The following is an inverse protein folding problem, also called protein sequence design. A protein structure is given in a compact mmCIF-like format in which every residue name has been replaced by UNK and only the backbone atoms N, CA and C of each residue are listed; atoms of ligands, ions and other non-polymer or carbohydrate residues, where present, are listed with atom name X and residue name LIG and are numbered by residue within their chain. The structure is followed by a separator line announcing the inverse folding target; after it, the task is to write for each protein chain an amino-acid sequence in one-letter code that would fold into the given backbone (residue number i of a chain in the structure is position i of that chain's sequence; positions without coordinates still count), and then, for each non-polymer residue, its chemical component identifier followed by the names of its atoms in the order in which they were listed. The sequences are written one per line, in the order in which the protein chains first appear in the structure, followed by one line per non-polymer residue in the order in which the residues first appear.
data_IF_496233045986
#
_entry.id   IF_496233045986
#
_cell.length_a   1.000
_cell.length_b   1.000
_cell.length_c   1.000
_cell.angle_alpha   90.00
_cell.angle_beta   90.00
_cell.angle_gamma   90.00
#
_symmetry.space_group_name_H-M   'P 1'
#
loop_
_entity.id
_entity.type
_entity.pdbx_description
1 polymer ?
#
# COMPACT_ATOMS: atom_id res chain seq x y z
N UNK A 1 -0.44 8.15 -10.03
CA UNK A 1 0.28 8.63 -10.69
C UNK A 1 1.60 9.31 -9.45
N UNK A 2 1.56 8.30 -8.60
CA UNK A 2 2.43 8.75 -7.66
C UNK A 2 3.75 7.89 -7.83
N UNK A 3 3.56 6.24 -8.48
CA UNK A 3 4.57 5.36 -8.49
C UNK A 3 5.56 5.86 -9.51
N UNK A 4 5.05 6.79 -10.46
CA UNK A 4 6.33 6.99 -11.93
C UNK A 4 7.40 8.31 -11.13
N UNK A 5 6.80 8.90 -9.82
CA UNK A 5 8.33 9.64 -8.99
C UNK A 5 8.30 8.81 -7.82
N UNK A 6 8.08 7.80 -7.34
CA UNK A 6 8.24 6.83 -6.14
C UNK A 6 10.02 6.13 -6.69
N UNK A 7 10.90 6.61 -5.78
CA UNK A 7 11.83 6.18 -5.73
C UNK A 7 11.89 4.77 -5.41
N UNK A 8 12.91 3.76 -6.38
CA UNK A 8 13.02 2.70 -6.57
C UNK A 8 12.58 1.80 -5.24
N UNK A 9 13.39 2.13 -4.06
CA UNK A 9 13.30 1.71 -2.61
C UNK A 9 11.85 1.80 -2.01
N UNK A 10 11.43 2.41 -2.80
CA UNK A 10 9.78 2.52 -1.91
C UNK A 10 8.79 1.62 -2.64
N UNK A 11 8.97 1.38 -4.08
CA UNK A 11 8.64 0.31 -4.87
C UNK A 11 8.90 -0.82 -4.17
N UNK A 12 9.65 -1.27 -4.06
CA UNK A 12 10.47 -2.52 -3.45
C UNK A 12 9.78 -2.25 -1.87
N UNK A 13 9.73 -1.95 -1.12
CA UNK A 13 8.58 -1.99 0.27
C UNK A 13 7.34 -2.20 0.03
N UNK A 14 6.96 -1.62 -1.03
CA UNK A 14 5.20 -1.85 -0.97
C UNK A 14 5.12 -3.23 -1.65
N UNK A 15 6.34 -4.00 -2.62
CA UNK A 15 6.27 -5.17 -2.86
C UNK A 15 6.39 -6.43 -1.33
N UNK A 16 7.35 -5.90 -0.71
CA UNK A 16 7.83 -6.51 0.68
C UNK A 16 6.43 -7.19 1.47
N UNK A 17 5.85 -5.19 1.57
CA UNK A 17 4.56 -5.74 2.80
C UNK A 17 3.14 -6.02 2.10
N UNK A 18 3.49 -6.23 0.50
CA UNK A 18 1.78 -6.65 -0.12
C UNK A 18 2.18 -8.77 0.18
N UNK A 19 0.93 -9.07 0.52
CA UNK A 19 0.52 -10.28 0.32
C UNK A 19 0.50 -10.58 -0.94
N UNK A 20 1.04 -12.09 -1.16
CA UNK A 20 0.80 -12.46 -2.56
C UNK A 20 -0.79 -12.74 -3.31
N UNK A 21 -1.66 -12.30 -2.67
CA UNK A 21 -3.30 -12.14 -2.51
C UNK A 21 -3.32 -10.73 -3.00
N UNK A 22 -2.82 -9.46 -2.62
CA UNK A 22 -3.05 -7.97 -2.80
C UNK A 22 -2.08 -8.28 -4.80
N UNK A 23 -1.17 -9.11 -4.50
CA UNK A 23 -0.40 -8.88 -5.65
C UNK A 23 -1.12 -9.69 -7.05
N UNK A 24 -1.82 -10.90 -6.34
CA UNK A 24 -2.94 -11.48 -7.56
C UNK A 24 -4.04 -10.29 -7.32
N UNK A 25 -4.50 -9.61 -6.95
CA UNK A 25 -5.86 -8.78 -6.63
C UNK A 25 -5.09 -7.71 -8.06
N UNK A 26 -3.62 -7.25 -7.98
CA UNK A 26 -3.13 -6.47 -9.04
C UNK A 26 -2.57 -6.74 -10.54
N UNK A 27 -3.09 -8.16 -10.60
CA UNK A 27 -2.78 -8.28 -11.70
C UNK A 27 -1.60 -9.06 -12.05
N UNK A 28 -1.11 -9.92 -11.40
CA UNK A 28 -0.09 -10.71 -11.24
C UNK A 28 -0.78 -12.04 -11.05
N UNK A 29 -0.20 -13.17 -11.69
CA UNK A 29 -0.09 -14.55 -11.00
C UNK A 29 0.54 -15.12 -10.29
N UNK A 30 -0.37 -16.29 -9.52
CA UNK A 30 0.83 -16.52 -8.20
C UNK A 30 2.12 -16.78 -8.47
N UNK A 31 2.73 -17.27 -9.86
CA UNK A 31 4.34 -17.90 -10.30
C UNK A 31 4.45 -16.23 -10.12
N UNK A 32 4.31 -15.39 -11.04
CA UNK A 32 4.21 -13.70 -10.87
C UNK A 32 4.52 -13.00 -10.05
N UNK A 33 3.94 -13.42 -9.23
CA UNK A 33 3.71 -12.40 -7.68
C UNK A 33 4.74 -12.69 -6.54
N UNK A 34 5.35 -14.46 -7.00
CA UNK A 34 6.46 -14.61 -5.97
C UNK A 34 7.52 -13.79 -6.73
N UNK A 35 8.02 -13.94 -8.37
CA UNK A 35 9.40 -13.42 -9.06
C UNK A 35 8.98 -12.30 -8.52
N UNK A 36 8.19 -11.44 -8.53
CA UNK A 36 8.17 -10.27 -8.40
C UNK A 36 8.56 -9.38 -6.72
N UNK A 37 8.12 -10.58 -5.79
CA UNK A 37 8.52 -9.90 -4.52
C UNK A 37 10.46 -10.39 -4.49
N UNK A 38 10.55 -10.99 -5.38
CA UNK A 38 12.22 -11.80 -5.56
C UNK A 38 12.80 -10.98 -5.81
N UNK A 39 12.75 -10.56 -7.24
CA UNK A 39 13.38 -9.05 -8.21
C UNK A 39 13.06 -7.48 -7.42
N UNK A 40 11.71 -7.80 -6.63
CA UNK A 40 11.63 -5.95 -6.52
C UNK A 40 11.13 -4.84 -7.26
N UNK A 41 10.72 -5.53 -8.48
CA UNK A 41 10.49 -4.91 -9.69
C UNK A 41 8.99 -4.76 -10.24
N UNK A 42 8.71 -3.86 -10.07
CA UNK A 42 6.78 -3.76 -10.18
C UNK A 42 6.66 -2.50 -11.54
N UNK A 43 5.98 -2.43 -12.54
CA UNK A 43 5.80 -1.58 -13.15
C UNK A 43 4.60 -0.70 -12.66
N UNK A 44 4.67 0.76 -12.96
CA UNK A 44 4.15 2.06 -12.24
C UNK A 44 2.42 1.54 -12.25
N UNK A 45 1.78 1.11 -13.38
CA UNK A 45 0.67 0.77 -13.44
C UNK A 45 -0.07 -0.06 -12.60
N UNK A 46 1.25 -1.43 -11.90
CA UNK A 46 0.79 -2.14 -11.24
C UNK A 46 0.97 -1.62 -9.85
N UNK A 47 2.09 -0.57 -9.49
CA UNK A 47 2.10 -0.03 -8.60
C UNK A 47 1.33 0.87 -7.82
N UNK A 48 0.86 1.91 -8.70
CA UNK A 48 -0.57 2.44 -8.88
C UNK A 48 -1.63 1.58 -8.05
N UNK A 49 -2.10 0.20 -8.74
CA UNK A 49 -2.94 -0.31 -8.28
C UNK A 49 -2.65 -0.93 -6.92
N UNK A 50 -1.58 -1.31 -6.50
CA UNK A 50 -1.08 -2.11 -5.37
C UNK A 50 -1.59 -0.82 -4.08
N UNK A 51 -0.50 0.39 -4.25
CA UNK A 51 -1.00 1.53 -3.25
C UNK A 51 -1.89 1.38 -3.18
N UNK A 52 -3.44 1.52 -4.23
CA UNK A 52 -4.44 1.65 -3.84
C UNK A 52 -4.78 0.17 -2.74
N UNK A 53 -5.08 -0.84 -2.98
CA UNK A 53 -5.34 -2.19 -2.28
C UNK A 53 -4.67 -1.88 -0.99
N UNK A 54 -3.53 -1.23 -1.08
CA UNK A 54 -2.88 -1.67 0.39
C UNK A 54 -2.99 -0.37 1.39
N UNK A 55 -3.24 1.27 0.77
CA UNK A 55 -4.03 1.75 1.05
C UNK A 55 -5.59 1.65 2.02
N UNK A 56 -6.48 1.13 0.97
CA UNK A 56 -7.79 0.42 1.83
C UNK A 56 -7.01 -0.59 2.80
N UNK A 57 -7.02 -1.00 3.02
CA UNK A 57 -6.24 -1.84 4.35
C UNK A 57 -5.60 -1.43 5.39
N UNK A 58 -4.83 -0.34 4.81
CA UNK A 58 -4.06 0.86 6.13
C UNK A 58 -4.79 2.14 6.66
N UNK A 59 -6.08 2.15 5.84
CA UNK A 59 -7.55 3.34 6.04
C UNK A 59 -7.68 3.34 7.48
N UNK A 60 -8.39 2.04 8.50
CA UNK A 60 -8.99 2.05 9.30
C UNK A 60 -8.01 2.14 10.60
N UNK A 61 -6.62 1.56 9.96
CA UNK A 61 -5.69 1.61 11.80
C UNK A 61 -5.08 3.51 11.10
N UNK A 62 -4.91 3.57 10.08
CA UNK A 62 -4.67 5.34 9.98
C UNK A 62 -5.84 6.25 10.79
N UNK A 63 -7.14 6.39 10.53
CA UNK A 63 -8.30 6.43 11.18
C UNK A 63 -8.25 6.31 12.54
N UNK A 64 -7.99 5.21 12.84
CA UNK A 64 -7.94 4.70 14.26
C UNK A 64 -6.50 5.71 14.83
N UNK A 65 -5.94 5.54 14.80
CA UNK A 65 -4.39 6.22 15.29
C UNK A 65 -4.47 8.03 15.23
N UNK A 66 -5.39 8.14 13.76
CA UNK A 66 -5.33 9.79 13.82
C UNK A 66 -6.52 10.30 14.59
N UNK A 67 -7.55 9.37 15.39
CA UNK A 67 -8.52 9.17 16.24
C UNK A 67 -7.78 9.50 17.87
N UNK A 68 -6.66 8.21 17.84
CA UNK A 68 -6.14 8.67 18.82
C UNK A 68 -5.48 9.81 19.82
N UNK A 69 -4.62 10.37 18.83
CA UNK A 69 -3.94 11.64 18.25
C UNK A 69 -4.92 12.65 19.08
N UNK A 70 -5.95 13.16 17.94
CA UNK A 70 -6.50 13.81 18.79
C UNK A 70 -7.30 14.16 19.63
N UNK A 71 -7.60 12.73 20.40
CA UNK A 71 -8.11 12.50 21.80
C UNK A 71 -7.00 12.56 22.87
N UNK A 72 -5.89 12.96 22.37
CA UNK A 72 -5.06 13.15 23.30
C UNK A 72 -4.53 15.00 23.18
N UNK A 73 -5.15 15.85 22.18
CA UNK A 73 -4.96 16.79 22.15
C UNK A 73 -6.54 17.40 22.38
N UNK A 74 -7.41 16.74 23.00
CA UNK A 74 -9.03 17.40 23.64
C UNK A 74 -9.69 17.86 21.93
N UNK A 75 -9.51 17.57 20.94
CA UNK A 75 -10.13 17.68 19.25
C UNK A 75 -10.56 16.53 19.16
N UNK A 76 -11.84 16.83 18.25
CA UNK A 76 -12.35 15.23 17.69
C UNK A 76 -12.82 16.14 15.89
N UNK A 77 -11.86 14.76 15.68
CA UNK A 77 -11.60 14.70 14.11
C UNK A 77 -13.51 13.69 13.59
N UNK A 78 -13.55 14.56 12.44
CA UNK A 78 -15.27 14.36 11.78
C UNK A 78 -14.91 12.84 10.87
N UNK A 79 -15.74 12.06 10.95
CA UNK A 79 -15.37 10.95 9.62
C UNK A 79 -16.07 11.25 8.21
N UNK A 80 -15.61 12.32 7.60
CA UNK A 80 -16.05 12.85 6.06
C UNK A 80 -15.28 11.46 5.36
#
# INVERSE_FOLDING_TARGET
MVCEFLPVEYKKRLLEIATIDDLIAVGYTKKSAYLAKEKGVISDERCEKLVRVLGYRAKPVLIDALQDFARQLNYSISPY
#
